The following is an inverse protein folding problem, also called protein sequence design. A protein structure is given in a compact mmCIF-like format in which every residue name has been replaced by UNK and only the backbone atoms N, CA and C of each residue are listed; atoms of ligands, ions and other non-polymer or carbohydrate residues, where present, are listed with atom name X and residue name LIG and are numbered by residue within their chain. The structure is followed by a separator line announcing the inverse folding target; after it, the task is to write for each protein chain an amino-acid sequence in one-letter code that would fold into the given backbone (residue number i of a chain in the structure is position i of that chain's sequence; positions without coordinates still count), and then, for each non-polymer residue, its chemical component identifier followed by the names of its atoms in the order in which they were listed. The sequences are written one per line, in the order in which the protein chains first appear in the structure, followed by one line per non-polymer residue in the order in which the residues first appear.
data_IF_448826700454
#
_entry.id   IF_448826700454
#
_cell.length_a   1.000
_cell.length_b   1.000
_cell.length_c   1.000
_cell.angle_alpha   90.00
_cell.angle_beta   90.00
_cell.angle_gamma   90.00
#
_symmetry.space_group_name_H-M   'P 1'
#
loop_
_entity.id
_entity.type
_entity.pdbx_description
1 polymer ?
#
# COMPACT_ATOMS: atom_id res chain seq x y z
N UNK A 1 -39.36 13.75 -8.22
CA UNK A 1 -39.30 12.57 -7.21
C UNK A 1 -38.05 12.35 -6.92
N UNK A 2 -37.11 13.32 -6.05
CA UNK A 2 -36.02 13.37 -5.36
C UNK A 2 -35.36 12.10 -4.77
N UNK A 3 -35.24 10.87 -5.10
CA UNK A 3 -34.74 9.52 -4.10
C UNK A 3 -33.44 9.95 -3.05
N UNK A 4 -33.73 10.26 -2.02
CA UNK A 4 -33.22 9.94 -0.77
C UNK A 4 -32.23 8.44 -1.14
N UNK A 5 -30.78 8.92 -1.32
CA UNK A 5 -30.06 7.46 -1.40
C UNK A 5 -29.66 7.22 0.58
N UNK A 6 -30.34 6.30 1.67
CA UNK A 6 -29.54 6.49 2.53
C UNK A 6 -28.50 5.63 2.49
N UNK A 7 -27.38 5.62 2.58
CA UNK A 7 -25.89 4.89 2.71
C UNK A 7 -25.78 4.28 4.40
N UNK A 8 -26.74 3.25 4.60
CA UNK A 8 -26.56 2.72 5.56
C UNK A 8 -24.94 1.71 5.66
N UNK A 9 -24.80 2.55 6.93
CA UNK A 9 -22.87 2.22 7.02
C UNK A 9 -23.32 0.76 7.87
N UNK A 10 -22.63 -0.34 7.29
CA UNK A 10 -22.69 -1.44 7.35
C UNK A 10 -21.61 -2.38 8.74
N UNK A 11 -22.01 -2.08 9.85
CA UNK A 11 -20.87 -2.85 10.50
C UNK A 11 -19.47 -3.52 9.89
N UNK A 12 -18.67 -2.75 9.85
CA UNK A 12 -17.78 -4.02 9.27
C UNK A 12 -17.52 -5.27 10.47
N UNK A 13 -17.75 -6.24 9.98
CA UNK A 13 -17.34 -7.51 11.16
C UNK A 13 -15.68 -7.69 10.76
N UNK A 14 -15.07 -6.86 10.48
CA UNK A 14 -13.59 -7.15 10.15
C UNK A 14 -12.49 -7.29 11.58
N UNK A 15 -12.06 -8.24 11.52
CA UNK A 15 -11.14 -7.95 12.49
C UNK A 15 -10.16 -7.09 12.54
N UNK A 16 -10.03 -6.02 13.46
CA UNK A 16 -8.60 -5.05 13.44
C UNK A 16 -7.82 -5.77 13.79
N UNK A 17 -6.73 -5.48 12.19
CA UNK A 17 -5.30 -5.84 12.24
C UNK A 17 -4.46 -5.42 13.35
N UNK A 18 -3.77 -6.17 13.67
CA UNK A 18 -2.56 -6.17 14.65
C UNK A 18 -1.00 -4.76 14.26
N UNK A 19 -0.93 -4.59 14.79
CA UNK A 19 0.35 -3.62 14.35
C UNK A 19 1.27 -4.51 13.79
N UNK A 20 1.50 -5.52 14.35
CA UNK A 20 2.52 -6.77 13.58
C UNK A 20 2.38 -7.43 12.60
N UNK A 21 1.03 -7.25 12.58
CA UNK A 21 0.65 -8.25 11.19
C UNK A 21 0.98 -7.19 9.63
N UNK A 22 0.38 -5.66 9.70
CA UNK A 22 0.84 -4.46 9.00
C UNK A 22 1.91 -4.42 8.75
N UNK A 23 3.30 -4.38 9.65
CA UNK A 23 4.47 -4.25 9.55
C UNK A 23 5.11 -5.73 8.91
N UNK A 24 4.73 -6.75 9.52
CA UNK A 24 5.38 -7.93 8.79
C UNK A 24 4.76 -8.06 7.22
N UNK A 25 3.53 -7.58 7.07
CA UNK A 25 3.42 -7.67 5.17
C UNK A 25 4.27 -6.93 4.46
N UNK A 26 4.61 -5.84 5.29
CA UNK A 26 5.68 -4.83 4.49
C UNK A 26 6.67 -5.18 4.84
N UNK A 27 7.53 -5.82 5.92
CA UNK A 27 8.87 -6.49 5.79
C UNK A 27 8.92 -7.79 4.78
N UNK A 28 8.02 -8.34 4.61
CA UNK A 28 8.04 -9.23 3.83
C UNK A 28 7.93 -8.55 2.06
N UNK A 29 7.47 -7.61 1.94
CA UNK A 29 7.51 -6.91 0.68
C UNK A 29 9.10 -6.29 0.32
N UNK A 30 9.41 -5.67 1.61
CA UNK A 30 11.02 -5.39 1.64
C UNK A 30 11.92 -6.37 1.10
N UNK A 31 11.10 -7.48 1.97
CA UNK A 31 12.49 -8.87 1.98
C UNK A 31 12.36 -8.97 0.29
N UNK A 32 10.92 -8.99 -0.66
CA UNK A 32 11.00 -9.50 -1.77
C UNK A 32 11.35 -8.37 -2.78
N UNK A 33 11.51 -7.35 -2.34
CA UNK A 33 12.41 -6.13 -3.11
C UNK A 33 13.50 -6.23 -3.30
N UNK A 34 14.31 -6.74 -2.32
CA UNK A 34 15.55 -6.99 -2.42
C UNK A 34 16.12 -7.91 -3.09
N UNK A 35 15.09 -8.66 -3.35
CA UNK A 35 15.29 -10.54 -4.47
C UNK A 35 14.94 -9.72 -5.70
N UNK A 36 14.20 -8.13 -5.97
CA UNK A 36 14.05 -7.48 -7.41
C UNK A 36 13.04 -8.02 -7.90
N UNK A 37 12.25 -8.92 -6.69
CA UNK A 37 11.11 -9.03 -7.93
C UNK A 37 9.90 -8.70 -7.06
N UNK A 38 9.31 -7.58 -8.32
CA UNK A 38 8.60 -6.33 -8.40
C UNK A 38 7.15 -6.45 -8.00
N UNK A 39 6.99 -7.79 -8.57
CA UNK A 39 5.26 -8.06 -8.81
C UNK A 39 4.83 -8.89 -7.33
N UNK A 40 6.00 -9.65 -6.97
CA UNK A 40 5.22 -10.19 -5.66
C UNK A 40 5.42 -8.92 -4.80
N UNK A 41 6.31 -8.29 -5.09
CA UNK A 41 6.56 -6.83 -4.01
C UNK A 41 5.17 -6.27 -3.73
N UNK A 42 4.64 -5.87 -5.36
CA UNK A 42 3.63 -5.34 -5.38
C UNK A 42 2.27 -6.25 -4.88
N UNK A 43 2.35 -7.57 -4.96
CA UNK A 43 1.10 -8.00 -4.09
C UNK A 43 1.44 -7.83 -2.53
N UNK A 44 2.46 -7.99 -1.97
CA UNK A 44 2.83 -7.68 -0.54
C UNK A 44 2.35 -6.31 0.05
N UNK A 45 2.29 -5.43 -0.79
CA UNK A 45 2.14 -3.64 -0.75
C UNK A 45 0.45 -3.85 -0.67
N UNK A 46 -0.36 -4.59 -1.70
CA UNK A 46 -1.49 -4.58 -2.20
C UNK A 46 -2.38 -5.49 -1.09
N UNK A 47 -1.63 -6.21 -0.51
CA UNK A 47 -2.29 -7.01 0.74
C UNK A 47 -2.43 -5.91 1.93
N UNK A 48 -1.27 -5.23 2.25
CA UNK A 48 -1.20 -4.19 3.65
C UNK A 48 -2.48 -3.39 3.22
N UNK A 49 -2.02 -2.74 1.82
CA UNK A 49 -3.23 -1.80 2.02
C UNK A 49 -4.67 -1.92 2.10
N UNK A 50 -5.19 -3.44 1.41
CA UNK A 50 -6.30 -3.89 1.77
C UNK A 50 -6.54 -4.14 3.63
N UNK A 51 -5.27 -4.46 4.15
CA UNK A 51 -5.09 -4.41 5.29
C UNK A 51 -6.09 -3.49 5.71
N UNK A 52 -5.38 -2.29 5.56
CA UNK A 52 -5.61 -0.90 5.89
C UNK A 52 -6.86 -0.42 5.66
N UNK A 53 -7.67 -1.21 5.02
CA UNK A 53 -9.13 -0.36 4.29
C UNK A 53 -10.23 -0.62 5.55
N UNK A 54 -11.03 0.79 5.34
CA UNK A 54 -12.05 0.25 6.24
C UNK A 54 -11.57 1.57 7.51
N UNK A 55 -12.83 1.06 8.54
CA UNK A 55 -12.64 1.58 9.81
C UNK A 55 -11.83 0.37 10.64
N UNK A 56 -11.66 -0.73 10.19
CA UNK A 56 -10.87 -1.48 10.91
C UNK A 56 -9.40 -1.12 10.60
N UNK A 57 -9.25 -0.78 9.87
CA UNK A 57 -7.57 -0.22 9.14
C UNK A 57 -7.33 1.11 10.10
N UNK A 58 -8.48 2.01 9.84
CA UNK A 58 -8.20 2.90 10.65
C UNK A 58 -8.49 3.22 12.58
N UNK A 59 -8.96 1.89 12.92
CA UNK A 59 -8.68 1.92 14.41
C UNK A 59 -7.59 1.04 14.54
N UNK A 60 -6.55 0.51 13.82
CA UNK A 60 -4.66 0.19 14.23
C UNK A 60 -4.23 1.42 14.05
N UNK A 61 -4.55 2.58 13.40
CA UNK A 61 -3.89 3.85 12.97
C UNK A 61 -4.14 4.61 14.26
N UNK A 62 -5.41 4.78 14.79
CA UNK A 62 -6.04 5.21 15.90
C UNK A 62 -5.37 5.48 17.45
N UNK A 63 -4.47 6.15 17.81
CA UNK A 63 -3.54 6.53 18.74
C UNK A 63 -2.31 6.08 18.75
N UNK A 64 -2.02 5.67 17.56
CA UNK A 64 -0.81 4.70 17.28
C UNK A 64 0.39 5.38 15.99
N UNK A 65 0.79 6.67 16.71
CA UNK A 65 1.63 7.18 15.92
C UNK A 65 3.15 6.54 15.29
N UNK A 66 3.28 5.85 16.39
CA UNK A 66 4.70 5.44 16.07
C UNK A 66 4.62 4.39 15.23
N UNK A 67 3.49 3.32 15.20
CA UNK A 67 3.01 2.37 13.74
C UNK A 67 3.19 3.39 12.58
N UNK A 68 2.41 4.60 12.65
CA UNK A 68 2.09 5.63 11.27
C UNK A 68 3.74 5.74 10.91
N UNK A 69 5.00 6.08 11.41
CA UNK A 69 6.12 6.26 11.58
C UNK A 69 6.85 5.25 11.06
N UNK A 70 6.54 3.99 11.17
CA UNK A 70 6.99 2.61 11.00
C UNK A 70 6.50 2.11 10.04
N UNK A 71 5.54 2.33 9.50
CA UNK A 71 4.78 2.37 8.02
C UNK A 71 5.58 3.27 7.15
N UNK A 72 5.61 4.50 7.04
CA UNK A 72 6.28 5.47 6.15
C UNK A 72 7.36 5.07 5.57
N UNK A 73 8.26 5.36 7.42
CA UNK A 73 9.80 4.80 6.43
C UNK A 73 10.05 3.55 5.97
N UNK A 74 9.14 2.54 5.75
CA UNK A 74 8.86 1.26 4.54
C UNK A 74 8.50 1.21 3.42
N UNK A 75 7.69 1.96 3.34
CA UNK A 75 7.03 2.85 2.06
C UNK A 75 8.06 4.00 1.36
N UNK A 76 8.76 4.48 2.08
CA UNK A 76 9.59 4.71 1.24
C UNK A 76 10.84 4.57 1.05
N UNK A 77 11.47 3.20 1.58
CA UNK A 77 12.40 2.09 1.07
C UNK A 77 11.64 1.61 -0.01
N UNK A 78 10.23 1.31 0.04
CA UNK A 78 9.49 0.86 -1.21
C UNK A 78 9.42 1.76 -2.36
N UNK A 79 9.47 2.78 -2.02
CA UNK A 79 9.20 3.75 -3.25
C UNK A 79 10.86 3.97 -4.29
N UNK A 80 12.03 4.03 -3.75
CA UNK A 80 13.30 3.68 -3.68
C UNK A 80 13.64 2.75 -4.75
N UNK A 81 13.00 1.54 -4.32
CA UNK A 81 12.77 0.44 -5.11
C UNK A 81 11.72 0.72 -6.11
N UNK A 82 11.03 1.06 -6.47
CA UNK A 82 9.95 1.38 -7.14
C UNK A 82 10.67 2.38 -8.47
N UNK A 83 11.28 3.53 -7.72
CA UNK A 83 11.78 4.26 -9.00
C UNK A 83 13.42 3.44 -9.57
N UNK A 84 13.72 3.11 -8.63
CA UNK A 84 15.29 2.04 -9.55
C UNK A 84 14.68 0.91 -10.45
N UNK A 85 13.30 -0.05 -10.33
CA UNK A 85 13.24 -0.67 -11.05
C UNK A 85 12.82 0.15 -12.37
N UNK A 86 11.62 1.25 -12.26
CA UNK A 86 11.54 2.01 -13.35
C UNK A 86 12.56 2.63 -14.02
N UNK A 87 13.60 3.07 -13.42
CA UNK A 87 14.70 3.34 -14.75
C UNK A 87 15.28 2.17 -14.81
N UNK A 88 15.60 1.02 -14.35
CA UNK A 88 15.87 -0.19 -14.95
C UNK A 88 14.68 -0.67 -16.23
N UNK A 89 13.60 -0.35 -15.91
CA UNK A 89 13.03 -0.72 -17.17
C UNK A 89 12.91 0.08 -18.37
N UNK A 90 13.12 1.79 -17.90
CA UNK A 90 13.42 2.40 -18.71
C UNK A 90 14.41 2.43 -19.95
N UNK A 91 15.61 2.12 -18.83
CA UNK A 91 16.94 2.03 -19.71
C UNK A 91 17.36 -0.05 -20.91
N UNK A 92 16.50 -0.13 -20.52
CA UNK A 92 16.03 -1.86 -20.83
C UNK A 92 15.81 -1.63 -22.82
N UNK A 93 16.73 -1.84 -23.40
CA UNK A 93 16.62 -1.86 -24.74
C UNK A 93 16.17 -3.41 -25.38
N UNK A 94 16.21 -4.20 -24.80
CA UNK A 94 16.16 -5.88 -25.54
C UNK A 94 15.05 -6.61 -24.70
N UNK A 95 13.97 -5.49 -24.26
CA UNK A 95 12.59 -6.43 -23.65
C UNK A 95 11.57 -6.83 -25.29
N UNK A 96 11.00 -7.50 -24.61
CA UNK A 96 9.72 -7.49 -25.78
C UNK A 96 9.01 -6.47 -25.20
N UNK A 97 8.00 -6.12 -26.49
CA UNK A 97 6.72 -4.88 -25.97
C UNK A 97 6.05 -5.96 -24.94
N UNK A 98 5.30 -7.23 -25.09
CA UNK A 98 5.07 -7.89 -23.95
C UNK A 98 5.49 -7.80 -22.52
N UNK A 99 6.66 -8.03 -22.08
CA UNK A 99 7.89 -7.98 -21.28
C UNK A 99 7.48 -6.83 -20.71
N UNK A 100 7.33 -5.23 -21.31
CA UNK A 100 7.96 -4.27 -21.07
C UNK A 100 6.18 -3.95 -20.73
N UNK A 101 5.34 -4.35 -21.04
CA UNK A 101 4.06 -3.94 -20.34
C UNK A 101 3.90 -4.66 -19.33
N UNK A 102 4.35 -6.06 -18.94
CA UNK A 102 3.82 -6.78 -17.62
C UNK A 102 4.73 -6.16 -16.52
N UNK A 103 5.84 -5.54 -16.92
CA UNK A 103 6.92 -5.03 -15.56
C UNK A 103 6.43 -3.81 -15.62
N UNK A 104 5.38 -2.99 -16.36
CA UNK A 104 4.98 -1.81 -16.39
C UNK A 104 3.86 -1.59 -15.46
N UNK A 105 2.98 -2.76 -15.64
CA UNK A 105 1.70 -3.38 -14.96
C UNK A 105 1.82 -3.50 -13.54
N UNK A 106 2.83 -4.59 -13.46
CA UNK A 106 3.85 -4.77 -12.20
C UNK A 106 4.57 -3.76 -11.26
N UNK A 107 4.75 -2.71 -11.59
CA UNK A 107 5.30 -1.47 -11.18
C UNK A 107 4.48 -0.38 -10.49
N UNK A 108 3.29 -0.31 -11.67
CA UNK A 108 1.96 0.65 -11.48
C UNK A 108 1.44 -0.33 -10.54
N UNK A 109 0.60 -1.50 -10.47
CA UNK A 109 0.27 -1.50 -8.67
C UNK A 109 1.28 -1.07 -7.62
N UNK A 110 2.52 -1.45 -7.58
CA UNK A 110 3.19 -1.39 -6.60
C UNK A 110 3.31 0.05 -6.08
N UNK A 111 3.28 0.77 -7.02
CA UNK A 111 3.30 2.25 -7.04
C UNK A 111 1.95 3.07 -6.38
N UNK A 112 0.49 2.65 -7.31
CA UNK A 112 -0.46 3.04 -6.26
C UNK A 112 -0.97 2.51 -5.00
N UNK A 113 -0.08 0.97 -4.80
CA UNK A 113 -0.58 0.21 -3.59
C UNK A 113 0.28 1.53 -2.41
N UNK A 114 1.54 1.72 -2.59
CA UNK A 114 1.78 2.53 -1.87
C UNK A 114 1.75 3.68 -1.44
N UNK A 115 1.51 4.34 -2.74
CA UNK A 115 0.71 5.79 -2.83
C UNK A 115 -0.58 5.95 -1.99
N UNK A 116 -2.07 4.78 -2.08
CA UNK A 116 -2.89 4.56 -1.44
C UNK A 116 -2.50 4.83 0.19
N UNK A 117 -1.71 3.64 0.28
CA UNK A 117 -1.28 3.76 1.73
C UNK A 117 -0.80 5.00 2.46
N UNK A 118 0.04 5.88 2.12
CA UNK A 118 0.25 7.05 2.23
C UNK A 118 -0.64 8.29 2.39
N UNK A 119 -1.35 8.12 1.04
CA UNK A 119 -2.33 9.18 1.29
C UNK A 119 -3.79 9.19 1.81
N UNK A 120 -4.33 7.79 1.29
CA UNK A 120 -5.43 8.00 1.69
C UNK A 120 -5.72 7.18 2.87
N UNK A 121 -5.04 6.25 3.99
CA UNK A 121 -4.74 5.43 5.06
C UNK A 121 -4.06 6.28 6.31
N UNK A 122 -2.53 6.70 5.78
CA UNK A 122 -2.39 7.25 6.93
C UNK A 122 -2.76 8.78 7.22
N UNK A 123 -2.76 9.55 6.02
CA UNK A 123 -3.73 10.91 5.76
C UNK A 123 -4.71 10.81 6.16
N UNK A 124 -5.92 9.92 6.22
CA UNK A 124 -7.36 9.98 6.69
C UNK A 124 -6.57 9.72 8.65
N UNK A 125 -6.08 8.89 8.79
CA UNK A 125 -6.02 8.54 10.15
C UNK A 125 -5.54 9.76 10.23
N UNK A 126 -4.57 10.26 10.21
CA UNK A 126 -3.74 11.92 10.46
C UNK A 126 -4.73 13.04 10.50
N UNK A 127 -6.26 13.07 10.08
CA UNK A 127 -6.99 14.34 9.51
C UNK A 127 -8.04 13.67 10.50
N UNK A 128 -7.96 12.39 11.25
CA UNK A 128 -9.32 12.18 12.36
C UNK A 128 -8.56 12.65 13.98
N UNK A 129 -7.45 12.78 14.06
CA UNK A 129 -6.55 13.00 15.18
C UNK A 129 -6.97 14.80 15.24
N UNK A 130 -6.83 15.52 14.28
CA UNK A 130 -6.93 17.00 14.38
C UNK A 130 -8.00 17.05 14.58
N UNK A 131 -9.60 16.24 14.76
CA UNK A 131 -10.80 16.43 14.77
C UNK A 131 -11.29 15.87 16.62
#
# INVERSE_FOLDING_TARGET
MCGIIGVVSRPSGRAVPTSAEVLTGLDDAIRTSRDGDVALTANHVGRVDLLLRGDAGLAVLMDNRRLALDITSRLDELDAFAQRSEAELEAASSLSVAEVERRSLDLARLKDANWAIRNDRLRNAVAVFDL
#
